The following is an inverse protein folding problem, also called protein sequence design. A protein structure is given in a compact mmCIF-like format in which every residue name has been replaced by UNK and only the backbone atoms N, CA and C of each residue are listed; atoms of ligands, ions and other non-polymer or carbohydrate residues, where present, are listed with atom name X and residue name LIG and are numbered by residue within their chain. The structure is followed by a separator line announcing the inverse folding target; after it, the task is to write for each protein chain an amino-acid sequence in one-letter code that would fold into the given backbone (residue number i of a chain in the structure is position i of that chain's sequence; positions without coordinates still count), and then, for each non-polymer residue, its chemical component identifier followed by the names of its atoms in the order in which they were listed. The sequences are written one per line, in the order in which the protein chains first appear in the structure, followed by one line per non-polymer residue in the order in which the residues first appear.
data_IF_563845409645
#
_entry.id   IF_563845409645
#
_cell.length_a   1.000
_cell.length_b   1.000
_cell.length_c   1.000
_cell.angle_alpha   90.00
_cell.angle_beta   90.00
_cell.angle_gamma   90.00
#
_symmetry.space_group_name_H-M   'P 1'
#
loop_
_entity.id
_entity.type
_entity.pdbx_description
1 polymer ?
#
# COMPACT_ATOMS: atom_id res chain seq x y z
N UNK A 1 -16.03 10.38 -19.32
CA UNK A 1 -16.00 9.96 -17.83
C UNK A 1 -17.43 10.55 -17.36
N UNK A 2 -17.99 9.71 -16.28
CA UNK A 2 -19.23 9.59 -16.00
C UNK A 2 -19.12 10.53 -15.02
N UNK A 3 -19.39 12.01 -14.82
CA UNK A 3 -19.36 12.81 -13.46
C UNK A 3 -20.10 12.57 -12.26
N UNK A 4 -21.02 11.08 -12.73
CA UNK A 4 -21.64 10.65 -11.57
C UNK A 4 -21.04 9.54 -11.03
N UNK A 5 -20.50 8.90 -11.28
CA UNK A 5 -19.10 8.20 -10.75
C UNK A 5 -18.14 9.12 -10.12
N UNK A 6 -18.03 9.51 -8.83
CA UNK A 6 -16.34 10.17 -8.03
C UNK A 6 -15.27 8.78 -8.46
N UNK A 7 -15.03 8.61 -9.85
CA UNK A 7 -13.31 7.75 -9.87
C UNK A 7 -13.00 9.32 -10.03
N UNK A 8 -12.21 9.29 -8.84
CA UNK A 8 -11.22 10.31 -8.78
C UNK A 8 -9.80 9.88 -9.65
N UNK A 9 -9.98 8.53 -10.12
CA UNK A 9 -9.13 8.13 -11.30
C UNK A 9 -9.01 7.48 -12.38
N UNK A 10 -8.62 7.35 -13.12
CA UNK A 10 -8.80 6.68 -14.49
C UNK A 10 -7.62 6.10 -14.51
N UNK A 11 -7.76 4.63 -15.40
CA UNK A 11 -6.76 3.57 -15.94
C UNK A 11 -6.70 3.69 -17.04
N UNK A 12 -5.40 3.38 -17.31
CA UNK A 12 -5.13 3.44 -19.40
C UNK A 12 -4.54 2.36 -18.61
N UNK A 13 -4.84 1.21 -20.07
CA UNK A 13 -4.16 -0.29 -20.08
C UNK A 13 -3.77 -0.45 -21.45
N UNK A 14 -2.72 -0.54 -21.67
CA UNK A 14 -2.16 -0.85 -23.57
C UNK A 14 -3.28 -1.65 -24.16
N UNK A 15 -3.20 -3.20 -23.47
CA UNK A 15 -3.84 -4.06 -24.04
C UNK A 15 -5.20 -3.80 -24.34
N UNK A 16 -5.99 -2.77 -24.43
CA UNK A 16 -7.36 -2.01 -24.28
C UNK A 16 -6.59 -1.23 -25.50
N UNK A 17 -5.66 -0.58 -26.19
CA UNK A 17 -5.49 0.68 -26.71
C UNK A 17 -3.87 0.04 -27.70
N UNK A 18 -5.02 -0.62 -28.59
CA UNK A 18 -3.62 -1.25 -29.68
C UNK A 18 -2.84 -0.23 -30.83
N UNK A 19 -2.95 0.78 -30.89
CA UNK A 19 -2.33 1.84 -31.35
C UNK A 19 -1.48 2.75 -30.36
N UNK A 20 -0.89 2.25 -28.98
CA UNK A 20 -0.21 2.64 -27.92
C UNK A 20 0.29 1.77 -27.57
N UNK A 21 1.70 2.35 -27.51
CA UNK A 21 3.29 1.72 -27.20
C UNK A 21 3.30 1.84 -25.46
N UNK A 22 4.35 1.09 -24.88
CA UNK A 22 4.88 1.67 -23.46
C UNK A 22 5.50 2.94 -23.59
N UNK A 23 6.16 3.33 -24.78
CA UNK A 23 7.13 4.90 -24.86
C UNK A 23 6.06 5.48 -24.46
N UNK A 24 4.95 5.31 -25.62
CA UNK A 24 4.05 6.52 -25.30
C UNK A 24 2.60 6.82 -23.95
N UNK A 25 2.46 5.34 -23.13
CA UNK A 25 2.26 5.54 -21.63
C UNK A 25 3.64 6.33 -20.70
N UNK A 26 4.65 6.07 -21.10
CA UNK A 26 6.08 6.77 -20.13
C UNK A 26 6.45 7.92 -20.40
N UNK A 27 6.13 8.43 -21.68
CA UNK A 27 6.17 9.65 -22.20
C UNK A 27 4.98 10.49 -21.45
N UNK A 28 3.47 10.25 -21.53
CA UNK A 28 2.35 11.21 -21.07
C UNK A 28 2.54 11.01 -19.20
N UNK A 29 3.35 10.04 -19.20
CA UNK A 29 4.01 9.87 -16.97
C UNK A 29 4.27 10.90 -17.37
N UNK A 30 5.36 11.29 -18.22
CA UNK A 30 6.97 12.02 -17.54
C UNK A 30 6.11 13.36 -17.83
N UNK A 31 5.34 13.68 -18.89
CA UNK A 31 4.07 14.68 -19.24
C UNK A 31 3.25 15.46 -18.76
N UNK A 32 2.88 14.49 -17.03
CA UNK A 32 1.98 14.73 -16.28
C UNK A 32 1.66 16.33 -15.99
N UNK A 33 0.39 16.59 -15.74
CA UNK A 33 0.30 17.79 -15.24
C UNK A 33 0.77 17.75 -13.37
N UNK A 34 1.36 19.02 -12.57
CA UNK A 34 1.64 18.79 -11.29
C UNK A 34 0.41 18.33 -10.48
N UNK A 35 -0.65 18.59 -10.78
CA UNK A 35 -1.94 18.28 -9.64
C UNK A 35 -2.35 16.34 -10.06
N UNK A 36 -1.35 16.18 -10.90
CA UNK A 36 -2.19 14.43 -10.70
C UNK A 36 -0.60 13.70 -10.78
N UNK A 37 -0.92 12.30 -10.17
CA UNK A 37 0.41 11.29 -10.01
C UNK A 37 -0.33 9.88 -10.67
N UNK A 38 0.70 9.13 -11.28
CA UNK A 38 0.48 7.91 -11.55
C UNK A 38 1.22 6.96 -11.06
N UNK A 39 0.63 5.89 -10.73
CA UNK A 39 1.14 4.38 -10.29
C UNK A 39 0.70 3.36 -11.25
N UNK A 40 1.65 2.33 -11.75
CA UNK A 40 1.21 1.14 -12.45
C UNK A 40 0.90 0.00 -11.65
N UNK A 41 0.19 -0.24 -12.42
CA UNK A 41 0.01 -1.78 -11.51
C UNK A 41 -0.66 -2.73 -12.12
N UNK A 42 -0.51 -3.80 -12.63
CA UNK A 42 -0.77 -4.91 -13.19
C UNK A 42 -0.73 -4.70 -14.95
N UNK A 43 0.18 -4.00 -15.20
CA UNK A 43 0.67 -3.37 -16.90
C UNK A 43 0.07 -2.82 -17.30
N UNK A 44 -1.25 -1.92 -16.18
CA UNK A 44 -1.90 -0.21 -16.89
C UNK A 44 -1.15 0.77 -15.84
N UNK A 45 -0.86 1.97 -16.48
CA UNK A 45 -1.34 3.10 -15.17
C UNK A 45 -2.54 3.62 -15.05
N UNK A 46 -2.75 3.80 -13.91
CA UNK A 46 -3.42 4.29 -12.84
C UNK A 46 -3.40 5.71 -12.54
N UNK A 47 -3.99 6.60 -13.17
CA UNK A 47 -3.92 8.73 -13.21
C UNK A 47 -5.25 8.98 -12.19
N UNK A 48 -4.39 9.51 -11.06
CA UNK A 48 -5.07 10.38 -9.58
C UNK A 48 -4.96 11.23 -9.40
N UNK A 49 -5.06 12.44 -8.45
CA UNK A 49 -4.62 13.50 -7.99
C UNK A 49 -3.50 13.35 -7.47
N UNK A 50 -2.71 14.38 -7.18
CA UNK A 50 -2.04 14.33 -6.19
C UNK A 50 -1.54 13.95 -5.03
N UNK A 51 -2.34 14.72 -4.47
CA UNK A 51 -2.88 14.33 -3.43
C UNK A 51 -3.54 12.81 -2.92
N UNK A 52 -3.47 12.27 -3.68
CA UNK A 52 -3.96 10.74 -3.53
C UNK A 52 -2.66 9.53 -3.39
N UNK A 53 -2.89 8.73 -3.07
CA UNK A 53 -1.91 7.19 -3.36
C UNK A 53 -1.69 7.00 -1.94
N UNK A 54 -1.18 5.60 -2.13
CA UNK A 54 -0.83 5.05 -0.98
C UNK A 54 0.09 5.31 -0.49
N UNK A 55 1.13 5.58 -0.35
CA UNK A 55 2.07 6.80 0.30
C UNK A 55 1.46 7.94 0.98
N UNK A 56 0.58 8.67 0.30
CA UNK A 56 -0.23 10.08 0.64
C UNK A 56 -1.12 9.51 1.70
N UNK A 57 -2.03 8.63 1.55
CA UNK A 57 -2.92 7.88 2.26
C UNK A 57 -1.83 7.28 3.35
N UNK A 58 -0.46 6.79 3.77
CA UNK A 58 0.16 6.53 5.03
C UNK A 58 0.23 7.43 5.85
N UNK A 59 1.11 9.26 4.78
CA UNK A 59 1.31 9.98 5.59
C UNK A 59 0.43 10.69 6.39
N UNK A 60 -1.10 10.29 6.04
CA UNK A 60 -1.97 11.32 6.40
C UNK A 60 -2.09 10.11 7.43
N UNK A 61 -2.05 9.36 7.67
CA UNK A 61 -2.31 7.91 8.59
C UNK A 61 -0.97 8.14 9.53
N UNK A 62 0.16 8.41 9.10
CA UNK A 62 1.06 8.79 10.39
C UNK A 62 0.91 10.44 11.22
N UNK A 63 0.46 11.25 10.61
CA UNK A 63 0.10 12.49 10.95
C UNK A 63 -0.97 12.39 11.68
N UNK A 64 -2.14 11.63 11.58
CA UNK A 64 -3.58 11.43 12.53
C UNK A 64 -3.17 10.78 13.88
N UNK A 65 -2.25 9.92 13.37
CA UNK A 65 -2.11 9.01 14.83
C UNK A 65 -0.80 9.55 15.41
N UNK A 66 0.21 10.59 15.07
CA UNK A 66 1.20 11.06 15.79
C UNK A 66 2.51 10.05 15.65
N UNK A 67 2.62 9.02 14.71
CA UNK A 67 3.73 7.97 14.30
C UNK A 67 4.51 8.74 13.43
N UNK A 68 5.61 8.59 13.49
CA UNK A 68 6.82 8.69 12.39
C UNK A 68 7.19 7.45 11.46
N UNK A 69 7.85 7.86 10.44
CA UNK A 69 8.03 6.81 9.58
C UNK A 69 8.80 5.66 10.02
N UNK A 70 9.73 5.92 11.15
CA UNK A 70 10.43 5.52 11.53
C UNK A 70 9.96 4.18 12.20
N UNK A 71 8.56 4.20 13.04
CA UNK A 71 7.38 3.25 13.42
C UNK A 71 6.39 2.57 12.42
N UNK A 72 6.82 2.97 11.23
CA UNK A 72 5.81 1.96 9.99
C UNK A 72 6.77 1.06 9.53
N UNK A 73 6.25 0.43 9.08
CA UNK A 73 6.47 -0.71 7.88
C UNK A 73 5.37 -0.80 6.64
N UNK A 74 5.74 -1.22 5.59
CA UNK A 74 4.61 -1.87 4.41
C UNK A 74 5.31 -2.99 4.18
N UNK A 75 3.54 -3.84 3.37
CA UNK A 75 4.21 -5.25 2.88
C UNK A 75 3.53 -5.08 1.50
N UNK A 76 4.28 -5.20 0.47
CA UNK A 76 3.50 -5.47 -0.96
C UNK A 76 4.45 -6.08 -1.96
N UNK A 77 4.00 -6.17 -3.05
CA UNK A 77 4.23 -6.87 -4.28
C UNK A 77 4.44 -6.14 -5.93
N UNK A 78 3.98 -5.35 -5.83
CA UNK A 78 3.48 -4.58 -7.03
C UNK A 78 4.09 -3.14 -6.87
N UNK A 79 4.37 -2.39 -8.09
CA UNK A 79 4.98 -1.33 -8.47
C UNK A 79 4.33 -0.19 -8.11
N UNK A 80 2.56 -0.01 -7.46
CA UNK A 80 2.18 0.77 -6.65
C UNK A 80 2.83 0.91 -5.74
N UNK A 81 3.09 -0.37 -4.78
CA UNK A 81 4.02 0.15 -3.00
C UNK A 81 5.05 0.67 -3.18
N UNK A 82 6.31 0.93 -4.49
CA UNK A 82 6.92 1.50 -4.09
C UNK A 82 6.92 2.74 -3.72
N UNK A 83 6.36 3.77 -3.95
CA UNK A 83 5.86 4.73 -3.36
C UNK A 83 5.57 5.23 -1.93
N UNK A 84 5.25 4.12 -1.28
CA UNK A 84 4.81 3.45 -0.07
C UNK A 84 5.58 3.22 0.61
N UNK A 85 6.93 2.46 -0.04
CA UNK A 85 8.17 1.91 0.54
C UNK A 85 9.15 3.51 0.77
N UNK A 86 9.23 4.13 0.04
CA UNK A 86 10.03 5.51 0.45
C UNK A 86 9.10 6.38 1.75
N UNK A 87 8.18 6.31 2.01
CA UNK A 87 7.60 6.49 3.14
C UNK A 87 7.57 5.91 4.45
N UNK A 88 8.08 4.72 4.16
CA UNK A 88 8.37 4.04 5.72
C UNK A 88 9.40 3.75 6.00
N UNK A 89 10.02 2.78 7.31
CA UNK A 89 11.24 2.73 7.18
C UNK A 89 11.85 1.38 7.07
N UNK A 90 11.06 0.32 6.28
CA UNK A 90 11.03 -0.22 5.62
C UNK A 90 10.08 -1.57 5.21
N UNK A 91 10.11 -2.12 3.96
CA UNK A 91 9.13 -2.31 3.81
C UNK A 91 9.28 -4.04 3.31
N UNK A 92 8.29 -5.08 3.46
CA UNK A 92 8.11 -6.05 3.18
C UNK A 92 7.55 -6.60 1.71
N UNK A 93 8.58 -7.34 1.03
CA UNK A 93 7.92 -8.28 -0.59
C UNK A 93 7.35 -9.71 -0.22
N UNK A 94 6.32 -9.46 -0.64
CA UNK A 94 5.24 -10.84 -0.62
C UNK A 94 6.03 -11.82 -1.78
N UNK A 95 6.07 -11.43 -2.90
CA UNK A 95 6.62 -12.14 -4.24
C UNK A 95 6.57 -10.51 -5.34
N UNK A 96 7.51 -10.79 -6.44
CA UNK A 96 7.71 -9.91 -7.45
C UNK A 96 6.55 -10.08 -8.36
N UNK A 97 5.93 -9.16 -8.52
CA UNK A 97 4.56 -9.36 -9.69
C UNK A 97 5.45 -8.18 -10.63
N UNK A 98 6.40 -7.35 -10.19
CA UNK A 98 6.85 -6.49 -11.31
C UNK A 98 7.93 -6.94 -11.40
N UNK A 99 9.60 -6.69 -12.56
CA UNK A 99 10.62 -6.80 -12.57
C UNK A 99 11.13 -5.44 -11.79
N UNK A 100 10.52 -4.12 -12.00
CA UNK A 100 10.50 -2.94 -11.36
C UNK A 100 10.62 -2.97 -10.07
N UNK A 101 10.10 -3.48 -9.23
CA UNK A 101 10.36 -4.25 -8.11
C UNK A 101 11.32 -5.00 -7.33
N UNK A 102 11.85 -5.56 -8.61
CA UNK A 102 12.95 -6.80 -7.99
C UNK A 102 14.04 -5.72 -8.23
N UNK A 103 14.08 -4.76 -9.11
CA UNK A 103 15.35 -3.98 -9.56
C UNK A 103 15.13 -2.58 -8.42
N UNK A 104 13.99 -2.39 -7.40
CA UNK A 104 14.13 -1.60 -6.44
C UNK A 104 14.83 -2.37 -5.30
N UNK A 105 14.49 -3.62 -5.34
CA UNK A 105 15.06 -4.45 -3.59
C UNK A 105 16.44 -4.47 -4.67
N UNK A 106 16.75 -4.55 -5.69
CA UNK A 106 18.35 -4.83 -5.44
C UNK A 106 18.93 -3.27 -5.63
N UNK A 107 18.42 -2.44 -5.73
CA UNK A 107 18.94 -1.49 -5.65
C UNK A 107 19.28 -0.34 -3.87
N UNK A 108 18.51 -0.88 -2.78
CA UNK A 108 18.40 -0.67 -1.94
C UNK A 108 17.93 -1.87 -1.11
N UNK A 109 18.78 -3.50 -0.81
CA UNK A 109 18.78 -4.27 -0.30
C UNK A 109 18.20 -4.09 1.91
N UNK A 110 18.81 -2.78 1.58
CA UNK A 110 18.53 -2.53 3.52
C UNK A 110 17.64 -2.13 3.96
N UNK A 111 16.19 -1.38 2.97
CA UNK A 111 15.18 -1.03 2.74
C UNK A 111 13.88 -2.23 2.50
N UNK A 112 14.71 -3.31 2.24
CA UNK A 112 13.46 -4.28 1.69
C UNK A 112 14.48 -6.13 2.33
N UNK A 113 13.04 -6.52 2.89
CA UNK A 113 13.04 -8.12 3.11
C UNK A 113 12.02 -8.64 2.10
N UNK A 114 12.36 -10.10 1.64
CA UNK A 114 11.81 -10.56 0.28
C UNK A 114 11.93 -11.91 1.08
N UNK A 115 9.97 -12.18 0.46
CA UNK A 115 9.70 -13.74 1.69
C UNK A 115 10.38 -14.56 1.10
N UNK A 116 10.53 -15.60 1.39
CA UNK A 116 11.28 -17.24 0.97
C UNK A 116 10.36 -17.88 0.42
N UNK A 117 8.66 -18.16 1.26
CA UNK A 117 7.87 -18.42 0.62
C UNK A 117 6.53 -17.51 -0.09
N UNK A 118 5.75 -18.06 -0.97
CA UNK A 118 5.12 -17.32 -2.46
C UNK A 118 3.62 -17.84 -1.64
N UNK A 119 2.57 -16.91 -1.88
CA UNK A 119 1.59 -16.77 -2.27
C UNK A 119 1.18 -16.46 -0.63
N UNK A 120 0.06 -17.21 0.07
CA UNK A 120 -0.32 -16.70 1.23
C UNK A 120 0.32 -17.44 2.30
N UNK A 121 1.35 -18.32 2.11
CA UNK A 121 2.44 -18.32 2.79
C UNK A 121 3.31 -17.54 3.10
N UNK A 122 4.01 -16.62 2.41
CA UNK A 122 4.90 -15.00 2.44
C UNK A 122 3.98 -14.30 3.05
N UNK A 123 2.90 -14.19 3.08
CA UNK A 123 1.96 -13.43 3.87
C UNK A 123 2.31 -13.48 5.36
N UNK A 124 1.98 -15.14 5.68
CA UNK A 124 2.58 -15.32 7.07
C UNK A 124 3.65 -15.29 7.69
N UNK A 125 4.29 -15.68 7.10
CA UNK A 125 6.05 -15.61 6.99
C UNK A 125 6.78 -14.16 7.05
N UNK A 126 6.00 -13.05 6.49
CA UNK A 126 6.42 -11.33 7.14
C UNK A 126 5.97 -10.86 8.00
N UNK A 127 4.34 -12.03 8.08
CA UNK A 127 3.43 -10.60 9.25
C UNK A 127 4.08 -11.71 10.69
N UNK A 128 5.05 -12.60 10.32
CA UNK A 128 5.38 -13.22 11.97
C UNK A 128 6.79 -12.84 12.23
N UNK A 129 7.92 -11.95 10.67
CA UNK A 129 8.75 -11.37 11.55
C UNK A 129 8.41 -10.16 11.96
N UNK A 130 7.47 -9.10 10.71
CA UNK A 130 7.09 -7.81 11.93
C UNK A 130 6.93 -7.90 13.15
N UNK A 131 6.04 -9.20 13.71
CA UNK A 131 5.29 -8.99 14.98
C UNK A 131 6.86 -9.11 15.33
N UNK A 132 7.57 -10.02 15.34
CA UNK A 132 8.88 -9.95 16.04
C UNK A 132 9.73 -8.62 16.23
N UNK A 133 9.65 -8.17 15.18
CA UNK A 133 10.67 -6.79 14.71
C UNK A 133 10.27 -5.97 15.85
N UNK A 134 9.13 -5.73 15.87
CA UNK A 134 7.84 -4.97 16.24
C UNK A 134 7.81 -5.06 18.42
N UNK A 135 7.56 -6.68 18.23
CA UNK A 135 6.99 -6.90 19.76
C UNK A 135 8.79 -6.85 20.53
N UNK A 136 9.85 -7.51 20.27
CA UNK A 136 11.22 -7.06 20.54
C UNK A 136 10.87 -5.65 20.88
N UNK A 137 11.17 -4.49 20.35
CA UNK A 137 11.66 -3.14 20.36
C UNK A 137 10.42 -3.00 21.41
N UNK A 138 8.78 -3.08 22.15
CA UNK A 138 8.06 -2.63 22.71
C UNK A 138 8.17 -3.17 23.96
N UNK A 139 9.51 -4.36 24.25
CA UNK A 139 9.87 -4.54 25.82
C UNK A 139 10.94 -3.42 26.13
N UNK A 140 11.49 -2.73 25.16
CA UNK A 140 12.54 -1.85 25.64
C UNK A 140 11.68 -0.25 25.70
N UNK A 141 10.55 -0.02 25.37
CA UNK A 141 9.63 1.12 25.85
C UNK A 141 8.85 0.99 27.02
N UNK A 142 9.05 -0.25 27.49
CA UNK A 142 8.57 -0.55 29.15
C UNK A 142 8.96 -0.02 30.29
N UNK A 143 10.09 0.96 29.86
CA UNK A 143 11.12 1.16 31.00
C UNK A 143 10.64 2.79 31.44
N UNK A 144 9.77 3.21 29.52
CA UNK A 144 9.79 4.60 29.94
C UNK A 144 8.28 4.89 29.45
N UNK A 145 7.12 4.66 30.32
CA UNK A 145 5.73 5.40 30.52
C UNK A 145 4.84 4.79 31.11
N UNK A 146 4.82 4.32 32.46
CA UNK A 146 3.09 3.93 32.90
C UNK A 146 2.30 5.62 32.78
N UNK A 147 1.83 5.32 31.48
CA UNK A 147 0.60 6.36 31.24
C UNK A 147 0.45 6.37 29.60
N UNK A 148 -0.51 6.53 29.32
CA UNK A 148 -1.36 6.14 28.29
C UNK A 148 -1.17 4.39 27.51
N UNK A 149 -2.50 4.28 27.82
CA UNK A 149 -2.66 2.87 27.20
C UNK A 149 -2.59 2.77 25.72
N UNK A 150 -2.13 1.94 25.08
CA UNK A 150 -1.77 1.54 24.03
C UNK A 150 -3.08 1.43 22.65
N UNK A 151 -3.09 2.15 21.94
CA UNK A 151 -4.48 2.16 21.07
C UNK A 151 -4.31 1.26 19.64
N UNK A 152 -3.55 0.26 20.12
CA UNK A 152 -3.61 -1.37 18.98
C UNK A 152 -4.26 -2.28 18.64
N UNK A 153 -5.76 -2.09 19.23
CA UNK A 153 -6.60 -2.75 18.93
C UNK A 153 -7.59 -2.53 18.13
N UNK A 154 -7.80 -1.08 17.62
CA UNK A 154 -8.90 -0.83 17.13
C UNK A 154 -9.03 -1.03 15.17
N UNK A 155 -8.20 -1.66 14.88
CA UNK A 155 -7.72 -1.73 12.98
C UNK A 155 -8.42 -2.84 12.84
N UNK A 156 -8.59 -3.95 13.47
CA UNK A 156 -9.47 -5.01 13.36
C UNK A 156 -11.28 -5.15 13.54
N UNK A 157 -11.05 -4.50 14.47
CA UNK A 157 -12.69 -4.47 14.43
C UNK A 157 -13.20 -3.62 13.86
N UNK A 158 -12.73 -2.62 13.22
CA UNK A 158 -13.48 -1.83 11.80
C UNK A 158 -13.70 -2.90 11.08
N UNK A 159 -12.36 -3.42 10.41
CA UNK A 159 -12.81 -4.59 9.48
C UNK A 159 -13.70 -5.40 9.22
N UNK A 160 -13.83 -6.05 10.44
CA UNK A 160 -14.97 -7.40 10.87
C UNK A 160 -16.48 -6.88 10.97
N UNK A 161 -16.49 -5.28 11.31
CA UNK A 161 -17.54 -4.54 11.24
C UNK A 161 -18.18 -4.43 10.20
N UNK A 162 -17.18 -3.59 9.29
CA UNK A 162 -17.09 -2.90 7.89
C UNK A 162 -17.99 -4.49 6.89
N UNK A 163 -17.27 -5.21 7.02
CA UNK A 163 -17.75 -6.87 6.31
C UNK A 163 -19.20 -7.25 6.77
N UNK A 164 -19.17 -7.49 7.84
CA UNK A 164 -20.47 -7.71 8.29
C UNK A 164 -21.44 -6.60 8.20
N UNK A 165 -21.84 -5.55 8.21
CA UNK A 165 -22.46 -4.38 7.77
C UNK A 165 -22.73 -4.59 6.16
N UNK A 166 -22.10 -4.88 5.77
CA UNK A 166 -22.09 -5.41 4.08
C UNK A 166 -23.01 -6.62 3.89
N UNK A 167 -22.86 -7.87 4.67
CA UNK A 167 -23.57 -8.75 3.96
C UNK A 167 -25.11 -8.59 4.74
N UNK A 168 -25.39 -7.50 5.49
CA UNK A 168 -26.81 -7.24 6.11
C UNK A 168 -27.91 -6.67 5.00
N UNK A 169 -26.73 -6.04 4.33
CA UNK A 169 -27.78 -5.09 3.08
C UNK A 169 -27.95 -6.43 1.71
N UNK A 170 -27.15 -7.44 2.04
CA UNK A 170 -27.55 -7.89 0.31
C UNK A 170 -28.62 -9.45 0.86
N UNK A 171 -28.63 -9.28 1.81
CA UNK A 171 -30.23 -9.96 3.17
C UNK A 171 -31.49 -9.74 2.46
N UNK A 172 -31.67 -8.55 2.63
CA UNK A 172 -32.98 -7.71 2.85
C UNK A 172 -33.68 -7.29 1.14
N UNK A 173 -32.74 -7.34 -0.03
CA UNK A 173 -33.09 -7.48 -1.19
C UNK A 173 -33.82 -8.00 -1.93
N UNK A 174 -34.06 -9.57 -1.61
CA UNK A 174 -34.80 -11.07 -2.05
C UNK A 174 -36.37 -11.50 -1.13
N UNK A 175 -36.93 -10.47 -1.41
CA UNK A 175 -38.43 -10.64 -0.65
C UNK A 175 -39.16 -9.63 -1.66
#
# INVERSE_FOLDING_TARGET
VDARSYSTSFRISLSRSPNKTAEDLLAMVRDLPPMLASSYNLGAADFYPATSGKDMAAQHLMRKFGVDSASCVSMGDDDNDLGLAVVVRHTYITDFTADTVREAVAADPAAFTVAERRGFAATEDLLTRITADFGSQSSVQSRLSRSLIPAVVLMFMSYAWIVKRRNRRHGQARE
#
